data_IF_247638287274
#
_entry.id   IF_247638287274
#
_cell.length_a   1.000
_cell.length_b   1.000
_cell.length_c   1.000
_cell.angle_alpha   90.00
_cell.angle_beta   90.00
_cell.angle_gamma   90.00
#
_symmetry.space_group_name_H-M   'P 1'
#
loop_
_entity.id
_entity.type
_entity.pdbx_description
1 polymer ?
#
# COMPACT_ATOMS: atom_id res chain seq x y z
N UNK A 1 -0.88 -7.72 19.42
CA UNK A 1 -1.32 -6.48 18.47
C UNK A 1 -2.82 -7.20 18.16
N UNK A 2 -3.09 -5.85 17.92
CA UNK A 2 -4.64 -5.85 16.75
C UNK A 2 -4.96 -4.82 15.81
N UNK A 3 -5.39 -5.29 14.62
CA UNK A 3 -5.76 -4.66 13.80
C UNK A 3 -6.68 -3.50 14.16
N UNK A 4 -7.21 -2.85 13.74
CA UNK A 4 -8.04 -1.59 14.46
C UNK A 4 -9.04 -1.16 13.43
N UNK A 5 -8.12 -0.93 12.33
CA UNK A 5 -8.89 0.01 11.16
C UNK A 5 -8.13 -0.29 9.58
N UNK A 6 -8.68 -0.51 8.57
CA UNK A 6 -8.38 -1.07 7.07
C UNK A 6 -8.92 -0.07 6.19
N UNK A 7 -8.17 0.04 5.15
CA UNK A 7 -8.00 0.81 3.67
C UNK A 7 -7.45 0.64 2.72
N UNK A 8 -8.43 0.78 1.57
CA UNK A 8 -7.95 0.70 0.20
C UNK A 8 -8.02 1.47 -0.73
N UNK A 9 -7.08 1.42 -1.71
CA UNK A 9 -7.29 2.63 -3.45
C UNK A 9 -6.76 1.56 -4.22
N UNK A 10 -7.78 1.97 -5.16
CA UNK A 10 -7.06 1.10 -6.50
C UNK A 10 -7.41 1.97 -7.55
N UNK A 11 -6.62 2.17 -8.15
CA UNK A 11 -6.82 2.93 -9.75
C UNK A 11 -8.07 2.75 -10.29
N UNK A 12 -8.11 3.85 -11.32
CA UNK A 12 -9.91 3.91 -12.14
C UNK A 12 -9.93 3.07 -13.20
N UNK A 13 -8.69 2.63 -13.71
CA UNK A 13 -8.94 1.88 -15.43
C UNK A 13 -8.54 0.48 -14.75
N UNK A 14 -9.50 -0.39 -15.04
CA UNK A 14 -9.75 -1.61 -15.10
C UNK A 14 -9.50 -2.60 -16.93
N UNK A 15 -8.22 -3.31 -16.68
CA UNK A 15 -7.95 -4.04 -17.88
C UNK A 15 -8.87 -5.56 -17.82
N UNK A 16 -9.41 -5.89 -18.40
CA UNK A 16 -9.70 -7.39 -18.48
C UNK A 16 -9.08 -8.40 -19.30
N UNK A 17 -8.93 -9.64 -19.13
CA UNK A 17 -8.43 -11.00 -19.63
C UNK A 17 -8.28 -10.53 -21.19
N UNK A 18 -9.22 -10.64 -21.46
CA UNK A 18 -9.79 -10.57 -22.93
C UNK A 18 -8.95 -9.20 -23.49
N UNK A 19 -8.90 -8.22 -23.13
CA UNK A 19 -8.04 -6.81 -23.07
C UNK A 19 -6.43 -6.99 -23.31
N UNK A 20 -6.26 -8.05 -22.65
CA UNK A 20 -4.37 -8.51 -22.61
C UNK A 20 -4.35 -9.50 -23.81
N UNK A 21 -5.57 -10.68 -23.94
CA UNK A 21 -4.92 -11.44 -25.00
C UNK A 21 -4.46 -10.46 -26.88
N UNK A 22 -4.96 -9.14 -26.89
CA UNK A 22 -4.62 -8.33 -27.78
C UNK A 22 -3.27 -8.50 -28.28
N UNK A 23 -2.63 -8.22 -27.05
CA UNK A 23 -0.92 -8.08 -27.53
C UNK A 23 0.08 -9.01 -26.48
N UNK A 24 -0.77 -9.96 -25.77
CA UNK A 24 0.22 -11.14 -24.85
C UNK A 24 -0.77 -12.61 -25.78
N UNK A 25 0.43 -13.46 -26.09
CA UNK A 25 0.32 -14.96 -26.20
C UNK A 25 -0.37 -15.40 -24.51
N UNK A 26 -2.05 -15.09 -24.39
CA UNK A 26 -2.84 -15.73 -23.23
C UNK A 26 -3.99 -15.64 -23.53
N UNK A 27 -4.84 -16.60 -22.72
CA UNK A 27 -6.27 -16.28 -22.89
C UNK A 27 -7.18 -15.95 -21.36
N UNK A 28 -8.24 -15.69 -21.80
CA UNK A 28 -9.03 -15.33 -20.09
C UNK A 28 -9.16 -16.99 -19.27
N UNK A 29 -9.44 -17.97 -20.59
CA UNK A 29 -8.83 -19.42 -19.62
C UNK A 29 -7.80 -19.73 -19.00
N UNK A 30 -6.82 -19.93 -19.04
CA UNK A 30 -5.78 -19.81 -18.87
C UNK A 30 -5.14 -18.56 -17.51
N UNK A 31 -5.78 -17.69 -18.02
CA UNK A 31 -5.22 -16.88 -16.87
C UNK A 31 -6.32 -17.18 -15.44
N UNK A 32 -7.61 -17.33 -15.67
CA UNK A 32 -8.16 -17.76 -14.68
C UNK A 32 -8.23 -18.96 -14.11
N UNK A 33 -7.85 -19.84 -14.85
CA UNK A 33 -7.76 -21.35 -14.13
C UNK A 33 -6.65 -21.13 -13.16
N UNK A 34 -5.15 -19.99 -13.58
CA UNK A 34 -4.32 -19.95 -12.34
C UNK A 34 -3.91 -19.37 -11.94
N UNK A 35 -4.93 -18.33 -11.67
CA UNK A 35 -4.82 -17.06 -10.49
C UNK A 35 -6.69 -16.76 -10.44
N UNK A 36 -7.17 -17.04 -10.85
CA UNK A 36 -8.70 -16.78 -10.16
C UNK A 36 -8.83 -15.41 -10.40
N UNK A 37 -7.74 -14.82 -11.29
CA UNK A 37 -8.61 -12.96 -12.17
C UNK A 37 -8.95 -13.34 -13.18
N UNK A 38 -10.51 -12.12 -13.22
CA UNK A 38 -10.83 -11.72 -14.25
C UNK A 38 -10.27 -10.31 -14.56
N UNK A 39 -10.14 -9.64 -13.86
CA UNK A 39 -9.61 -8.10 -14.20
C UNK A 39 -8.95 -7.21 -12.73
N UNK A 40 -7.76 -6.78 -13.92
CA UNK A 40 -6.75 -5.69 -12.68
C UNK A 40 -7.02 -4.53 -13.00
N UNK A 41 -6.34 -3.34 -11.89
CA UNK A 41 -6.56 -2.31 -12.37
C UNK A 41 -5.12 -1.78 -11.86
N UNK A 42 -4.87 -0.93 -13.20
CA UNK A 42 -3.68 -0.44 -13.55
C UNK A 42 -3.80 1.24 -13.54
N UNK A 43 -2.71 1.63 -12.93
CA UNK A 43 -2.41 2.73 -12.76
C UNK A 43 -2.14 3.86 -14.57
N UNK A 44 -2.96 4.77 -14.61
CA UNK A 44 -2.83 5.43 -15.48
C UNK A 44 -2.55 7.08 -15.34
N UNK A 45 -3.37 7.75 -14.43
CA UNK A 45 -3.17 9.46 -14.43
C UNK A 45 -2.90 9.23 -13.06
N UNK A 46 -3.29 8.49 -12.39
CA UNK A 46 -2.97 8.53 -10.53
C UNK A 46 -1.72 7.97 -10.23
N UNK A 47 -1.18 8.98 -9.22
CA UNK A 47 0.18 9.04 -8.36
C UNK A 47 -0.12 7.70 -7.09
N UNK A 48 0.99 7.10 -6.82
CA UNK A 48 1.23 5.84 -5.92
C UNK A 48 1.12 6.56 -4.93
N UNK A 49 1.57 7.37 -4.02
CA UNK A 49 1.39 8.51 -3.28
C UNK A 49 -0.03 8.99 -3.14
N UNK A 50 -0.59 10.10 -4.15
CA UNK A 50 -1.96 9.95 -4.13
C UNK A 50 -2.99 8.55 -3.40
N UNK A 51 -2.94 7.64 -3.64
CA UNK A 51 -3.49 5.78 -3.79
C UNK A 51 -3.15 5.92 -1.91
N UNK A 52 -2.07 5.54 -1.96
CA UNK A 52 -1.25 5.80 -0.80
C UNK A 52 -1.77 6.66 0.39
N UNK A 53 -1.79 7.64 0.44
CA UNK A 53 -2.66 8.47 1.64
C UNK A 53 -4.56 8.51 1.39
N UNK A 54 -5.07 7.90 0.08
CA UNK A 54 -6.30 7.64 0.24
C UNK A 54 -7.08 6.44 0.79
N UNK A 55 -6.12 5.40 1.07
CA UNK A 55 -5.65 4.53 1.49
C UNK A 55 -5.78 4.47 3.09
N UNK A 56 -4.59 4.78 3.43
CA UNK A 56 -4.26 5.59 4.72
C UNK A 56 -5.53 6.43 5.51
N UNK A 57 -5.79 7.46 5.05
CA UNK A 57 -6.88 8.41 5.39
C UNK A 57 -8.50 7.07 5.59
N UNK A 58 -8.63 6.45 4.86
CA UNK A 58 -9.70 5.44 5.23
C UNK A 58 -9.85 4.34 6.12
N UNK A 59 -8.41 4.19 6.25
CA UNK A 59 -7.68 2.83 7.42
C UNK A 59 -7.57 3.78 8.63
N UNK A 60 -7.83 5.24 8.87
CA UNK A 60 -7.66 6.03 9.89
C UNK A 60 -8.98 6.33 10.57
N UNK A 61 -9.88 6.51 9.44
CA UNK A 61 -11.12 6.86 9.43
C UNK A 61 -12.22 5.15 9.91
N UNK A 62 -11.60 4.63 9.47
CA UNK A 62 -12.03 3.16 9.85
C UNK A 62 -11.80 2.84 11.71
N UNK A 63 -10.85 2.79 11.46
CA UNK A 63 -10.30 3.12 13.27
C UNK A 63 -10.83 4.46 14.16
N UNK A 64 -11.47 5.02 13.83
CA UNK A 64 -11.82 6.26 14.56
C UNK A 64 -10.64 6.82 14.75
N UNK A 65 -9.80 7.12 14.25
CA UNK A 65 -8.24 7.93 14.68
C UNK A 65 -8.22 8.99 13.67
N UNK A 66 -7.14 9.70 14.16
CA UNK A 66 -6.48 10.81 13.24
C UNK A 66 -5.29 10.47 12.64
N UNK A 67 -4.31 11.29 12.48
CA UNK A 67 -3.50 11.40 11.54
C UNK A 67 -2.28 11.85 13.05
N UNK A 68 -2.61 12.82 13.72
CA UNK A 68 -2.48 12.90 15.39
C UNK A 68 -1.92 11.52 16.30
N UNK A 69 -3.08 10.88 16.37
CA UNK A 69 -3.00 9.54 17.22
C UNK A 69 -2.11 8.51 16.39
N UNK A 70 -1.36 8.48 15.38
CA UNK A 70 -0.26 8.14 15.13
C UNK A 70 1.09 8.42 15.70
N UNK A 71 1.62 7.25 16.07
CA UNK A 71 3.13 7.08 16.83
C UNK A 71 4.25 6.68 15.74
N UNK A 72 3.83 6.02 14.93
CA UNK A 72 4.86 5.30 13.81
C UNK A 72 4.50 5.44 12.58
N UNK A 73 5.08 5.28 11.76
CA UNK A 73 4.43 5.17 9.73
C UNK A 73 4.93 3.91 9.41
N UNK A 74 5.05 3.09 8.79
CA UNK A 74 5.90 1.70 8.28
C UNK A 74 5.37 1.62 6.72
N UNK A 75 5.80 1.77 6.02
CA UNK A 75 5.33 1.76 4.27
C UNK A 75 6.63 0.66 3.72
N UNK A 76 5.69 0.13 3.25
CA UNK A 76 6.42 -1.43 2.10
C UNK A 76 5.80 -0.88 0.72
N UNK A 77 6.98 -0.90 0.13
CA UNK A 77 7.20 -0.52 -1.02
C UNK A 77 8.39 -1.23 -1.99
N UNK A 78 8.43 -1.70 -2.78
CA UNK A 78 9.84 -1.80 -4.06
C UNK A 78 10.41 -0.85 -4.75
N UNK A 79 8.67 -0.23 -5.38
CA UNK A 79 9.16 0.94 -6.34
C UNK A 79 8.80 1.97 -6.13
N UNK A 80 9.43 3.60 -5.74
CA UNK A 80 9.02 4.58 -5.42
C UNK A 80 9.22 5.69 -6.73
N UNK A 81 8.70 6.23 -7.18
CA UNK A 81 8.89 7.47 -8.15
C UNK A 81 10.42 8.14 -7.80
N UNK A 82 10.79 8.37 -6.09
CA UNK A 82 11.71 8.90 -5.68
C UNK A 82 12.41 8.15 -4.85
N UNK A 83 13.94 7.86 -4.98
CA UNK A 83 14.21 7.74 -4.09
C UNK A 83 14.37 8.34 -2.42
N UNK A 84 14.19 9.28 -2.31
CA UNK A 84 14.44 10.56 -1.57
C UNK A 84 13.83 11.85 -2.15
N UNK A 85 12.57 11.97 -1.16
CA UNK A 85 12.43 12.22 0.07
C UNK A 85 11.54 10.18 0.15
N UNK A 86 11.37 9.41 1.41
CA UNK A 86 11.00 8.49 1.45
C UNK A 86 9.43 8.11 1.28
N UNK A 87 8.40 7.11 0.68
CA UNK A 87 7.37 7.09 0.11
C UNK A 87 6.28 7.72 1.76
N UNK A 88 7.02 6.98 2.92
CA UNK A 88 6.14 7.05 4.04
C UNK A 88 6.50 8.47 4.44
N UNK A 89 7.27 9.51 4.20
CA UNK A 89 7.75 10.49 4.58
C UNK A 89 6.57 11.59 3.28
N UNK A 90 6.22 11.50 2.51
CA UNK A 90 5.17 11.35 1.74
C UNK A 90 4.25 11.49 2.08
N UNK A 91 3.70 10.50 2.66
CA UNK A 91 2.53 9.83 2.83
C UNK A 91 2.15 10.69 4.68
N UNK A 92 3.00 10.61 5.29
CA UNK A 92 3.49 11.17 6.67
C UNK A 92 2.80 12.78 6.39
N UNK A 93 3.53 13.33 5.09
CA UNK A 93 3.29 15.26 4.78
C UNK A 93 2.21 15.45 4.39
N UNK A 94 1.62 14.47 3.85
CA UNK A 94 0.24 14.34 3.06
C UNK A 94 -1.01 13.92 4.10
N UNK A 95 -1.07 13.29 4.91
CA UNK A 95 -2.05 13.08 5.84
C UNK A 95 -1.87 14.01 6.96
N UNK A 96 -0.66 14.87 7.27
CA UNK A 96 -0.74 16.12 8.06
C UNK A 96 0.08 15.19 9.61
N UNK A 97 0.38 13.81 9.62
CA UNK A 97 1.28 12.69 10.82
C UNK A 97 2.62 13.75 10.87
N UNK A 98 2.87 13.71 12.07
CA UNK A 98 4.38 14.27 12.99
C UNK A 98 5.32 13.13 13.22
N UNK A 99 4.82 11.90 13.53
CA UNK A 99 5.41 11.12 14.03
C UNK A 99 6.73 10.52 12.77
N UNK A 100 7.68 9.90 13.63
CA UNK A 100 8.74 9.13 13.07
C UNK A 100 8.18 8.16 11.69
N UNK A 101 8.97 7.70 10.53
CA UNK A 101 8.47 6.82 9.46
C UNK A 101 9.50 6.19 9.04
N UNK A 102 9.39 4.90 8.51
CA UNK A 102 10.44 4.53 7.54
C UNK A 102 9.71 3.49 6.45
N UNK A 103 10.88 3.69 5.56
CA UNK A 103 10.56 2.46 4.17
C UNK A 103 10.74 1.11 4.36
N UNK A 104 10.31 0.32 4.11
CA UNK A 104 10.69 -1.01 4.02
C UNK A 104 10.64 -1.78 2.52
N UNK A 105 11.52 -2.51 2.44
CA UNK A 105 11.66 -3.42 0.94
C UNK A 105 12.11 -4.57 0.91
N UNK A 106 10.74 -5.20 1.38
CA UNK A 106 10.93 -6.78 1.41
C UNK A 106 10.31 -7.85 0.19
N UNK A 107 9.71 -7.02 -0.92
CA UNK A 107 8.64 -7.18 -1.82
C UNK A 107 7.55 -8.21 -0.94
N UNK A 108 6.65 -9.12 -1.32
CA UNK A 108 5.75 -9.51 -1.06
C UNK A 108 5.51 -10.36 0.11
N UNK A 109 6.81 -10.53 0.69
CA UNK A 109 6.92 -10.43 2.13
C UNK A 109 6.92 -8.69 3.24
N UNK A 110 7.18 -7.85 2.52
CA UNK A 110 6.97 -6.56 3.20
C UNK A 110 6.07 -6.27 4.36
N UNK A 111 4.66 -6.90 4.19
CA UNK A 111 3.32 -6.43 4.51
C UNK A 111 4.07 -7.60 6.15
N UNK A 112 4.30 -8.70 5.97
CA UNK A 112 4.63 -9.43 6.98
C UNK A 112 5.88 -8.63 7.78
N UNK A 113 7.20 -8.20 7.49
CA UNK A 113 8.00 -7.44 8.16
C UNK A 113 7.50 -6.18 9.40
N UNK A 114 6.56 -5.31 8.55
CA UNK A 114 5.85 -4.57 8.61
C UNK A 114 5.48 -4.78 10.05
N UNK A 115 4.32 -5.78 9.93
CA UNK A 115 3.42 -6.59 11.31
C UNK A 115 4.79 -6.34 12.30
N UNK A 116 5.40 -7.56 12.61
CA UNK A 116 6.62 -7.62 12.62
C UNK A 116 7.25 -7.00 13.78
N UNK A 117 7.64 -5.25 13.08
CA UNK A 117 8.09 -4.15 13.75
C UNK A 117 7.22 -3.67 13.99
N UNK A 118 6.05 -3.35 13.84
CA UNK A 118 5.42 -2.85 14.65
C UNK A 118 4.63 -3.77 15.75
N UNK A 119 4.64 -4.69 15.82
CA UNK A 119 4.06 -5.84 17.26
C UNK A 119 5.39 -5.43 17.97
N UNK A 120 6.74 -5.35 17.59
CA UNK A 120 7.79 -5.29 18.29
C UNK A 120 7.76 -3.33 19.27
N UNK A 121 7.25 -3.08 18.88
CA UNK A 121 7.24 -1.20 18.75
C UNK A 121 5.95 -1.09 19.81
N UNK A 122 4.97 -1.28 20.05
CA UNK A 122 3.89 -1.93 20.52
C UNK A 122 4.21 -2.84 21.85
N UNK A 123 5.12 -3.85 21.80
CA UNK A 123 5.51 -4.93 23.00
C UNK A 123 6.13 -3.81 23.79
N UNK A 124 7.59 -3.32 23.25
CA UNK A 124 8.13 -2.00 24.10
C UNK A 124 7.44 -0.72 24.93
N UNK A 125 6.22 -0.85 24.43
CA UNK A 125 5.54 0.71 24.50
C UNK A 125 6.08 1.77 24.07
N UNK A 126 7.02 1.83 22.99
CA UNK A 126 7.24 2.43 22.36
C UNK A 126 6.42 3.81 21.46
N UNK A 127 5.54 3.04 20.72
CA UNK A 127 4.20 3.61 20.05
C UNK A 127 2.84 2.62 21.16
N UNK A 128 1.41 3.22 20.46
CA UNK A 128 0.62 2.98 20.99
C UNK A 128 -0.86 2.89 19.28
N UNK A 129 -0.25 3.74 18.71
CA UNK A 129 -0.73 3.33 17.61
C UNK A 129 0.29 3.50 16.08
N UNK A 130 0.16 2.22 15.43
CA UNK A 130 1.22 2.41 14.18
C UNK A 130 0.07 1.94 12.83
N UNK A 131 0.36 2.80 11.87
CA UNK A 131 0.25 2.62 10.81
C UNK A 131 0.98 2.11 9.58
N UNK A 132 0.58 0.78 8.96
CA UNK A 132 1.30 -0.22 7.93
C UNK A 132 0.23 0.89 6.61
N UNK A 133 1.06 1.03 5.68
CA UNK A 133 0.82 1.22 4.10
C UNK A 133 1.40 0.36 3.48
N UNK A 134 0.88 -0.90 2.84
CA UNK A 134 1.65 -1.12 1.42
C UNK A 134 0.83 -0.68 0.05
N UNK A 135 1.86 -0.25 -0.31
CA UNK A 135 1.81 0.66 -1.80
C UNK A 135 2.73 0.51 -2.58
N UNK A 136 2.30 -0.25 -3.56
CA UNK A 136 2.91 -0.97 -5.19
C UNK A 136 2.25 0.14 -6.81
N UNK A 137 2.96 -0.15 -7.31
CA UNK A 137 2.41 0.41 -9.09
C UNK A 137 3.35 -0.74 -9.87
N UNK A 138 3.17 -1.68 -9.59
CA UNK A 138 4.03 -2.50 -10.49
C UNK A 138 3.46 -2.70 -12.15
N UNK A 139 2.33 -2.12 -12.26
CA UNK A 139 1.67 -1.44 -13.91
C UNK A 139 2.86 -0.56 -14.88
N UNK A 140 3.47 0.11 -13.94
CA UNK A 140 4.42 1.02 -14.50
C UNK A 140 5.60 0.23 -15.28
N UNK A 141 5.77 -1.23 -14.45
CA UNK A 141 7.33 -1.71 -14.78
C UNK A 141 7.36 -2.55 -15.94
N UNK A 142 6.03 -2.81 -16.34
CA UNK A 142 5.92 -3.45 -17.78
C UNK A 142 5.01 -2.75 -18.91
#
# INVERSE_FOLDING_TARGET
>A
MKIIGTGAAHPKCAVTNEMLEKFLETSDEWITERTGIKERCVISSEKLEDMAVIAANKALEDAGLTASDIDFIICSNVVNEYVTPALSCIIQGKIGATCPTVDINAACAGFIFAMDMAEDKLKCKKAKNILIVCAEEPSRMV
#
